data_IF_407516464784
#
_entry.id   IF_407516464784
#
_cell.length_a   1.000
_cell.length_b   1.000
_cell.length_c   1.000
_cell.angle_alpha   90.00
_cell.angle_beta   90.00
_cell.angle_gamma   90.00
#
_symmetry.space_group_name_H-M   'P 1'
#
loop_
_entity.id
_entity.type
_entity.pdbx_description
1 polymer ?
#
# COMPACT_ATOMS: atom_id res chain seq x y z
N UNK A 1 -4.49 -1.55 8.91
CA UNK A 1 -5.36 -1.75 8.55
C UNK A 1 -5.36 -2.99 7.88
N UNK A 2 -6.75 -3.92 7.90
CA UNK A 2 -7.01 -5.76 7.32
C UNK A 2 -7.76 -4.81 5.95
N UNK A 3 -7.06 -5.72 4.67
CA UNK A 3 -7.29 -5.54 3.46
C UNK A 3 -8.40 -6.80 3.03
N UNK A 4 -9.45 -6.29 2.01
CA UNK A 4 -10.91 -7.50 1.70
C UNK A 4 -10.38 -8.32 1.11
N UNK A 5 -10.21 -9.45 0.90
CA UNK A 5 -10.30 -10.63 0.12
C UNK A 5 -10.59 -10.23 -1.41
N UNK A 6 -11.56 -9.28 -1.70
CA UNK A 6 -11.69 -8.61 -3.04
C UNK A 6 -10.99 -7.40 -3.43
N UNK A 7 -10.45 -7.36 -2.71
CA UNK A 7 -9.77 -5.67 -2.62
C UNK A 7 -9.59 -5.71 -3.86
N UNK A 8 -8.60 -6.12 -4.77
CA UNK A 8 -8.34 -6.29 -6.39
C UNK A 8 -9.51 -6.29 -7.05
N UNK A 9 -10.20 -6.89 -7.24
CA UNK A 9 -11.39 -6.82 -7.66
C UNK A 9 -11.75 -5.69 -8.12
N UNK A 10 -11.89 -4.84 -6.90
CA UNK A 10 -12.48 -3.23 -7.02
C UNK A 10 -11.51 -2.48 -7.08
N UNK A 11 -10.32 -2.99 -7.01
CA UNK A 11 -9.32 -1.94 -7.58
C UNK A 11 -9.46 -2.08 -9.43
N UNK A 12 -9.11 -2.88 -9.68
CA UNK A 12 -9.12 -3.04 -11.32
C UNK A 12 -10.40 -1.90 -11.79
N UNK A 13 -11.45 -1.70 -11.34
CA UNK A 13 -12.25 -0.18 -11.10
C UNK A 13 -11.65 0.96 -11.92
N UNK A 14 -10.42 0.91 -10.97
CA UNK A 14 -9.66 1.91 -11.53
C UNK A 14 -8.76 2.16 -12.89
N UNK A 15 -8.96 1.02 -13.20
CA UNK A 15 -8.21 0.95 -14.69
C UNK A 15 -6.87 0.12 -14.96
N UNK A 16 -6.42 -0.37 -13.97
CA UNK A 16 -5.38 -1.35 -14.09
C UNK A 16 -6.00 -3.16 -13.69
N UNK A 17 -5.83 -3.20 -15.01
CA UNK A 17 -6.36 -4.62 -15.31
C UNK A 17 -5.59 -6.08 -15.49
N UNK A 18 -4.18 -6.07 -14.66
CA UNK A 18 -3.03 -6.52 -15.06
C UNK A 18 -3.66 -8.10 -14.66
N UNK A 19 -4.11 -9.29 -14.92
CA UNK A 19 -4.45 -10.58 -14.44
C UNK A 19 -3.46 -11.15 -13.53
N UNK A 20 -2.18 -10.78 -13.17
CA UNK A 20 -1.88 -11.09 -12.22
C UNK A 20 -2.41 -10.62 -10.84
N UNK A 21 -3.00 -9.67 -10.44
CA UNK A 21 -4.16 -9.49 -9.60
C UNK A 21 -5.66 -10.47 -9.42
N UNK A 22 -6.25 -10.99 -10.98
CA UNK A 22 -7.45 -11.55 -10.74
C UNK A 22 -7.35 -12.76 -11.14
N UNK A 23 -6.35 -13.31 -12.14
CA UNK A 23 -6.17 -14.69 -12.27
C UNK A 23 -5.50 -15.62 -11.27
N UNK A 24 -6.22 -16.65 -10.98
CA UNK A 24 -5.36 -17.48 -10.47
C UNK A 24 -3.93 -18.59 -11.05
N UNK A 25 -4.21 -18.78 -11.99
CA UNK A 25 -3.46 -19.04 -13.58
C UNK A 25 -2.40 -18.21 -13.69
N UNK A 26 -2.50 -17.13 -13.63
CA UNK A 26 -1.41 -15.91 -14.18
C UNK A 26 -0.46 -15.74 -13.06
N UNK A 27 -1.28 -15.98 -11.14
CA UNK A 27 -0.37 -15.74 -10.45
C UNK A 27 0.58 -16.77 -9.74
N UNK A 28 -0.04 -17.78 -10.17
CA UNK A 28 0.89 -19.16 -9.92
C UNK A 28 1.74 -18.65 -11.22
N UNK A 29 1.94 -18.91 -12.49
CA UNK A 29 2.89 -18.67 -13.33
C UNK A 29 3.80 -17.67 -12.90
N UNK A 30 3.49 -16.76 -12.26
CA UNK A 30 4.56 -15.45 -12.06
C UNK A 30 5.01 -16.25 -10.42
N UNK A 31 4.75 -17.49 -9.47
CA UNK A 31 5.46 -17.58 -8.86
C UNK A 31 4.76 -17.34 -7.17
N UNK A 32 3.36 -16.73 -7.47
CA UNK A 32 2.49 -16.67 -6.43
C UNK A 32 1.26 -17.61 -6.01
N UNK A 33 0.87 -17.31 -4.97
CA UNK A 33 0.20 -18.64 -4.33
C UNK A 33 -1.55 -18.22 -4.91
N UNK A 34 -1.16 -16.98 -5.28
CA UNK A 34 -2.87 -16.84 -5.03
C UNK A 34 -2.61 -14.99 -6.14
N UNK A 35 -3.83 -14.42 -6.54
CA UNK A 35 -3.72 -13.08 -7.13
C UNK A 35 -3.35 -12.26 -6.05
N UNK A 36 -2.18 -11.54 -6.00
CA UNK A 36 -1.95 -10.63 -5.37
C UNK A 36 -2.69 -8.83 -5.15
N UNK A 37 -2.33 -8.16 -4.58
CA UNK A 37 -2.49 -6.79 -4.34
C UNK A 37 -1.91 -6.18 -5.24
N UNK A 38 -2.51 -4.36 -6.29
CA UNK A 38 -1.78 -3.99 -6.57
C UNK A 38 -1.42 -2.98 -5.32
N UNK A 39 0.41 -2.60 -6.28
CA UNK A 39 1.03 -1.90 -5.32
C UNK A 39 0.54 -0.59 -5.02
N UNK A 40 -0.01 0.33 -5.99
CA UNK A 40 -0.72 1.47 -5.77
C UNK A 40 -2.09 1.13 -4.92
N UNK A 41 -2.80 -0.14 -4.94
CA UNK A 41 -3.61 -0.18 -3.41
C UNK A 41 -3.11 -0.52 -1.88
N UNK A 42 -2.07 -0.81 -2.01
CA UNK A 42 -1.34 -0.89 -0.72
C UNK A 42 -1.19 0.28 -0.62
N UNK A 43 -0.55 1.53 -1.26
CA UNK A 43 -0.04 2.52 -0.90
C UNK A 43 -1.78 3.40 -0.99
N UNK A 44 -2.76 3.17 -1.48
CA UNK A 44 -3.57 3.86 -0.49
C UNK A 44 -4.05 3.67 0.72
N UNK A 45 -3.85 2.62 0.89
CA UNK A 45 -4.05 2.05 2.37
C UNK A 45 -2.91 2.81 3.72
N UNK A 46 -2.00 2.75 2.84
CA UNK A 46 -0.82 3.53 3.48
C UNK A 46 -1.33 4.86 3.81
N UNK A 47 -1.34 5.43 2.45
CA UNK A 47 -1.26 6.82 2.44
C UNK A 47 -2.62 7.49 3.15
N UNK A 48 -3.74 6.79 3.38
CA UNK A 48 -4.79 7.05 4.36
C UNK A 48 -4.41 7.05 5.90
N UNK A 49 -3.92 5.92 6.02
CA UNK A 49 -3.15 6.35 7.68
C UNK A 49 -2.11 7.25 7.81
N UNK A 50 -1.37 7.56 6.41
CA UNK A 50 -0.54 8.96 6.53
C UNK A 50 -1.07 10.16 6.83
N UNK A 51 -2.75 10.45 6.05
CA UNK A 51 -3.01 11.36 6.14
C UNK A 51 -3.49 11.61 7.76
N UNK A 52 -4.52 10.48 7.76
CA UNK A 52 -4.79 10.39 8.80
C UNK A 52 -4.23 11.18 10.27
N UNK A 53 -3.08 10.56 10.52
CA UNK A 53 -2.10 10.70 11.43
C UNK A 53 -1.13 12.10 11.23
N UNK A 54 -0.63 12.90 10.27
CA UNK A 54 -0.28 13.90 9.62
C UNK A 54 -0.76 14.90 9.13
N UNK A 55 -2.14 14.67 8.90
CA UNK A 55 -3.03 15.27 8.14
C UNK A 55 -4.72 16.20 8.56
N UNK A 56 -4.43 15.78 9.81
CA UNK A 56 -5.80 15.38 10.31
C UNK A 56 -6.95 15.40 8.67
N UNK A 57 -6.31 14.31 8.26
CA UNK A 57 -6.92 14.22 7.14
C UNK A 57 -7.28 15.21 6.14
N UNK A 58 -6.44 16.09 6.16
CA UNK A 58 -6.61 16.85 4.79
C UNK A 58 -5.54 16.20 3.84
N UNK A 59 -6.04 15.81 2.73
CA UNK A 59 -4.96 15.24 1.82
C UNK A 59 -4.36 16.50 0.96
N UNK A 60 -4.45 17.80 1.18
CA UNK A 60 -4.32 18.53 0.12
C UNK A 60 -2.85 19.20 0.89
N UNK A 61 -2.71 19.05 2.01
CA UNK A 61 -1.58 19.07 3.05
C UNK A 61 -0.20 18.60 2.66
N UNK A 62 -0.22 17.30 1.99
CA UNK A 62 0.97 16.38 1.85
C UNK A 62 1.08 17.05 0.07
N UNK A 63 2.63 17.92 0.11
CA UNK A 63 4.02 18.05 -0.71
C UNK A 63 3.84 17.20 -1.49
N UNK A 64 4.68 15.97 -0.99
CA UNK A 64 5.13 14.99 -1.61
C UNK A 64 4.85 13.63 -0.98
N UNK A 65 5.25 12.67 -1.60
CA UNK A 65 4.93 11.38 -0.95
C UNK A 65 6.19 9.98 -2.22
N UNK A 66 6.70 9.67 -1.18
CA UNK A 66 7.67 8.26 -1.44
C UNK A 66 7.75 6.90 -1.30
N UNK A 67 7.98 6.27 -2.32
CA UNK A 67 7.87 4.51 -1.51
C UNK A 67 8.57 4.07 -2.21
N UNK A 68 9.40 2.78 -2.11
CA UNK A 68 9.71 1.83 -2.89
C UNK A 68 9.00 0.71 -2.42
N UNK A 69 8.40 -0.37 -3.49
CA UNK A 69 7.75 -1.45 -2.88
C UNK A 69 8.78 -2.82 -2.77
N UNK A 70 8.39 -3.33 -1.68
CA UNK A 70 9.33 -4.67 -1.34
C UNK A 70 8.89 -5.91 -1.66
N UNK A 71 7.73 -5.88 -1.00
CA UNK A 71 7.00 -7.42 -1.45
C UNK A 71 5.11 -7.27 -2.01
N UNK A 72 4.78 -8.01 -2.00
CA UNK A 72 3.80 -8.09 -2.25
C UNK A 72 2.56 -8.39 -0.92
N UNK A 73 1.46 -7.55 -1.12
CA UNK A 73 0.26 -8.21 -0.40
C UNK A 73 -0.58 -8.98 -0.52
N UNK A 74 -0.60 -9.73 0.12
CA UNK A 74 -2.22 -10.74 -0.65
C UNK A 74 -3.32 -10.25 -0.05
N UNK A 75 -4.26 -10.31 -0.65
CA UNK A 75 -5.60 -9.88 -0.22
C UNK A 75 -5.68 -10.44 1.24
N UNK A 76 -6.71 -9.82 1.96
CA UNK A 76 -6.78 -10.27 3.14
C UNK A 76 -5.74 -10.24 4.50
N UNK A 77 -5.18 -9.51 3.87
CA UNK A 77 -3.66 -9.10 5.03
C UNK A 77 -3.48 -8.12 5.47
N UNK A 78 -3.16 -7.67 6.95
CA UNK A 78 -3.34 -6.89 7.79
C UNK A 78 -2.08 -6.01 7.54
N UNK A 79 -2.20 -4.51 7.39
CA UNK A 79 -0.74 -3.54 6.83
C UNK A 79 -0.38 -2.81 7.94
N UNK A 80 0.34 -2.66 8.84
CA UNK A 80 0.82 -2.28 9.68
C UNK A 80 1.73 -0.91 8.96
N UNK A 81 1.07 0.27 9.50
CA UNK A 81 2.27 1.16 8.81
C UNK A 81 3.14 1.87 10.36
N UNK A 82 4.54 1.92 10.42
CA UNK A 82 5.15 2.65 11.12
C UNK A 82 5.93 4.29 10.62
N UNK A 83 5.60 4.91 11.39
CA UNK A 83 5.98 6.53 11.32
C UNK A 83 6.77 6.77 12.15
N UNK A 84 7.96 7.23 11.88
CA UNK A 84 9.15 8.07 12.50
C UNK A 84 8.86 9.72 12.47
N UNK A 85 8.42 10.49 12.71
CA UNK A 85 7.56 11.64 12.52
C UNK A 85 8.99 12.53 12.78
N UNK A 86 8.97 13.74 12.04
CA UNK A 86 9.89 15.02 11.73
C UNK A 86 9.44 15.88 11.93
N UNK A 87 10.16 17.41 11.84
CA UNK A 87 9.67 18.44 11.48
C UNK A 87 9.10 19.07 10.47
N UNK A 88 9.65 18.84 9.04
CA UNK A 88 8.97 19.01 7.88
C UNK A 88 8.47 18.00 7.39
N UNK A 89 8.81 16.61 7.56
CA UNK A 89 8.56 15.52 6.65
C UNK A 89 9.02 14.38 7.69
N UNK A 90 8.21 13.34 7.56
CA UNK A 90 8.47 12.23 7.66
C UNK A 90 8.56 10.73 7.23
N UNK A 91 8.98 9.94 7.88
CA UNK A 91 9.48 8.45 7.12
C UNK A 91 8.37 7.97 7.63
N UNK A 92 8.15 6.49 6.85
CA UNK A 92 7.15 5.82 6.92
C UNK A 92 7.76 3.86 6.16
N UNK A 93 7.40 2.86 6.68
CA UNK A 93 7.51 1.73 5.99
C UNK A 93 6.34 1.02 6.64
N UNK A 94 5.60 0.17 5.75
CA UNK A 94 4.62 -0.84 6.13
C UNK A 94 4.85 -2.25 5.72
N UNK A 95 4.39 -3.47 6.83
CA UNK A 95 5.07 -4.40 7.13
C UNK A 95 3.56 -5.35 7.14
N UNK A 96 3.66 -6.33 6.85
CA UNK A 96 2.42 -7.79 6.72
C UNK A 96 3.34 -8.56 7.78
N UNK A 97 2.81 -8.99 8.92
CA UNK A 97 3.56 -9.76 10.30
C UNK A 97 5.18 -9.63 10.29
N UNK A 98 5.01 -8.30 10.31
CA UNK A 98 6.87 -7.96 10.16
C UNK A 98 7.71 -7.86 8.66
N UNK A 99 7.24 -8.44 7.68
CA UNK A 99 7.37 -8.65 6.60
C UNK A 99 7.20 -7.18 5.88
N UNK A 100 8.59 -6.36 5.72
CA UNK A 100 8.85 -5.04 4.91
C UNK A 100 8.13 -5.32 3.32
N UNK A 101 6.75 -4.41 3.59
CA UNK A 101 6.10 -4.72 1.72
C UNK A 101 5.82 -3.04 1.66
N UNK A 102 6.53 -2.29 1.96
CA UNK A 102 6.94 -0.61 1.51
C UNK A 102 7.89 -0.07 2.30
N UNK A 103 8.72 0.21 1.72
CA UNK A 103 10.34 0.53 2.41
C UNK A 103 10.72 2.11 1.68
N UNK A 104 11.19 2.95 2.73
CA UNK A 104 11.86 3.78 2.78
C UNK A 104 11.19 5.37 2.12
N UNK A 105 10.04 4.95 2.75
CA UNK A 105 9.04 6.00 2.68
C UNK A 105 9.38 7.29 2.93
N UNK A 106 8.47 8.23 2.81
CA UNK A 106 8.94 9.45 2.68
C UNK A 106 7.74 10.41 2.51
N UNK A 107 6.97 11.42 3.38
CA UNK A 107 6.11 12.01 3.14
C UNK A 107 6.22 13.68 3.63
N UNK A 108 5.86 14.58 2.41
CA UNK A 108 6.52 15.98 2.58
C UNK A 108 5.31 16.74 2.87
N UNK A 109 5.26 17.56 4.25
CA UNK A 109 3.88 18.41 4.23
C UNK A 109 3.94 19.78 3.51
N UNK A 110 2.73 20.50 3.27
CA UNK A 110 3.30 21.93 2.48
C UNK A 110 3.13 22.66 3.81
#
# INVERSE_FOLDING_TARGET
MTTRFEQPLLYRLNGDRNPLHSDPAVAVAAGFERPIMHGLCTLGFVGRALIGYACDGEADRVAKLGVRFSNPVMPGDTIETRIWPGADDLRFAAFVDDRPVLAEGYLTLR
#
